data_IF_469469249099
#
_entry.id   IF_469469249099
#
_cell.length_a   1.000
_cell.length_b   1.000
_cell.length_c   1.000
_cell.angle_alpha   90.00
_cell.angle_beta   90.00
_cell.angle_gamma   90.00
#
_symmetry.space_group_name_H-M   'P 1'
#
loop_
_entity.id
_entity.type
_entity.pdbx_description
1 polymer ?
#
# COMPACT_ATOMS: atom_id res chain seq x y z
N UNK A 1 -23.14 2.32 14.42
CA UNK A 1 -21.96 0.83 14.65
C UNK A 1 -21.07 0.66 13.64
N UNK A 2 -21.85 0.56 12.33
CA UNK A 2 -21.73 -0.06 11.17
C UNK A 2 -20.65 1.19 10.29
N UNK A 3 -21.37 2.31 10.57
CA UNK A 3 -20.49 3.88 9.41
C UNK A 3 -19.20 3.86 10.87
N UNK A 4 -19.28 3.90 11.65
CA UNK A 4 -18.08 3.95 12.62
C UNK A 4 -17.22 2.80 12.36
N UNK A 5 -17.35 1.47 11.84
CA UNK A 5 -16.42 0.33 11.58
C UNK A 5 -15.67 1.22 10.65
N UNK A 6 -16.51 1.78 9.59
CA UNK A 6 -16.28 2.21 8.20
C UNK A 6 -14.99 3.13 8.48
N UNK A 7 -14.97 4.34 9.16
CA UNK A 7 -14.72 4.92 9.31
C UNK A 7 -13.25 4.83 10.03
N UNK A 8 -13.75 3.49 10.72
CA UNK A 8 -12.14 3.34 11.98
C UNK A 8 -11.46 2.73 10.70
N UNK A 9 -12.16 1.67 9.79
CA UNK A 9 -11.04 1.01 8.41
C UNK A 9 -10.20 1.69 7.59
N UNK A 10 -11.15 2.96 7.18
CA UNK A 10 -10.64 3.78 5.81
C UNK A 10 -9.70 4.87 6.82
N UNK A 11 -9.35 4.88 8.29
CA UNK A 11 -8.46 5.99 8.15
C UNK A 11 -7.51 5.22 9.33
N UNK A 12 -7.86 4.68 9.86
CA UNK A 12 -6.41 3.99 10.88
C UNK A 12 -6.10 2.47 10.78
N UNK A 13 -7.09 1.73 9.92
CA UNK A 13 -6.34 0.36 9.59
C UNK A 13 -4.92 0.28 8.46
N UNK A 14 -4.95 2.07 7.74
CA UNK A 14 -3.34 1.92 7.37
C UNK A 14 -2.51 1.79 7.65
N UNK A 15 -2.37 2.26 9.23
CA UNK A 15 -1.26 2.70 9.84
C UNK A 15 -0.77 1.10 10.65
N UNK A 16 -1.80 0.02 10.78
CA UNK A 16 -1.42 -1.65 11.21
C UNK A 16 -0.49 -2.35 10.52
N UNK A 17 0.00 -2.40 8.91
CA UNK A 17 0.87 -3.00 8.06
C UNK A 17 2.25 -2.28 8.73
N UNK A 18 2.26 -1.09 8.71
CA UNK A 18 3.69 -0.14 8.86
C UNK A 18 3.93 -0.41 10.18
N UNK A 19 3.05 -0.28 11.61
CA UNK A 19 3.57 -0.98 13.05
C UNK A 19 4.13 -2.54 12.88
N UNK A 20 2.78 -2.96 12.23
CA UNK A 20 3.63 -4.73 12.16
C UNK A 20 4.64 -5.02 11.68
N UNK A 21 5.12 -4.61 10.68
CA UNK A 21 6.29 -4.42 9.97
C UNK A 21 7.82 -3.70 10.82
N UNK A 22 7.32 -2.64 11.62
CA UNK A 22 8.17 -2.26 12.23
C UNK A 22 8.40 -3.26 13.32
N UNK A 23 7.23 -3.18 14.20
CA UNK A 23 7.23 -5.02 15.41
C UNK A 23 8.16 -5.52 14.73
N UNK A 24 7.84 -6.27 13.27
CA UNK A 24 8.61 -7.15 13.08
C UNK A 24 10.12 -7.87 13.06
N UNK A 25 10.38 -6.19 12.26
CA UNK A 25 12.09 -5.58 12.24
C UNK A 25 12.56 -5.26 13.28
N UNK A 26 12.31 -5.66 14.50
CA UNK A 26 12.85 -5.70 15.72
C UNK A 26 13.26 -7.30 15.93
N UNK A 27 12.83 -8.34 15.57
CA UNK A 27 12.87 -9.77 15.60
C UNK A 27 13.98 -9.69 14.70
N UNK A 28 14.05 -9.20 13.58
CA UNK A 28 14.62 -10.32 12.68
C UNK A 28 16.43 -9.76 12.87
N UNK A 29 17.20 -10.93 12.42
CA UNK A 29 18.27 -11.15 12.25
C UNK A 29 18.93 -9.39 11.50
N UNK A 30 20.13 -8.95 12.48
CA UNK A 30 20.98 -7.66 11.78
C UNK A 30 21.25 -7.57 10.44
N UNK A 31 21.24 -8.84 9.64
CA UNK A 31 21.53 -8.72 8.36
C UNK A 31 20.42 -8.52 7.42
N UNK A 32 19.09 -8.81 7.93
CA UNK A 32 17.51 -9.28 7.44
C UNK A 32 17.22 -7.32 7.55
N UNK A 33 18.01 -7.16 8.52
CA UNK A 33 16.79 -5.75 9.18
C UNK A 33 18.03 -5.08 8.49
N UNK A 34 18.84 -4.35 7.66
CA UNK A 34 19.37 -3.47 6.31
C UNK A 34 18.65 -3.84 5.20
N UNK A 35 18.44 -4.56 4.83
CA UNK A 35 18.06 -5.01 3.20
C UNK A 35 16.47 -4.98 3.52
N UNK A 36 15.64 -5.17 4.84
CA UNK A 36 14.06 -4.65 4.52
C UNK A 36 14.15 -3.23 4.57
N UNK A 37 14.84 -2.70 5.62
CA UNK A 37 14.88 -1.01 5.71
C UNK A 37 15.29 -0.56 4.36
N UNK A 38 15.99 -0.79 3.24
CA UNK A 38 16.81 -0.47 1.97
C UNK A 38 14.98 -0.86 1.21
N UNK A 39 14.85 -2.02 1.44
CA UNK A 39 13.54 -2.06 0.28
C UNK A 39 12.35 -1.46 0.69
N UNK A 40 11.73 -1.35 1.83
CA UNK A 40 10.77 0.12 2.40
C UNK A 40 11.25 1.07 2.02
N UNK A 41 12.27 1.77 1.96
CA UNK A 41 12.92 3.01 1.89
C UNK A 41 12.40 3.64 0.07
N UNK A 42 12.75 2.06 -0.49
CA UNK A 42 12.72 2.48 -2.22
C UNK A 42 11.39 2.33 -2.32
N UNK A 43 10.63 1.06 -2.35
CA UNK A 43 9.39 0.51 -2.79
C UNK A 43 8.41 1.57 -2.35
N UNK A 44 7.73 2.04 -0.74
CA UNK A 44 7.35 3.07 -0.45
C UNK A 44 6.81 4.32 -1.45
N UNK A 45 8.02 5.32 -1.48
CA UNK A 45 8.07 5.81 -2.36
C UNK A 45 7.12 5.76 -4.27
N UNK A 46 8.24 4.75 -3.99
CA UNK A 46 7.67 4.76 -5.77
C UNK A 46 7.03 3.83 -6.01
N UNK A 47 5.75 2.95 -4.49
CA UNK A 47 4.36 2.43 -4.95
C UNK A 47 3.53 4.01 -4.48
N UNK A 48 3.95 4.84 -4.35
CA UNK A 48 3.29 6.08 -4.04
C UNK A 48 3.30 6.50 -5.58
N UNK A 49 4.95 6.67 -5.84
CA UNK A 49 4.61 8.03 -7.31
C UNK A 49 3.55 6.89 -8.11
N UNK A 50 3.63 5.41 -8.10
CA UNK A 50 3.38 4.71 -9.75
C UNK A 50 1.84 4.89 -9.35
N UNK A 51 1.24 5.21 -8.06
CA UNK A 51 -0.22 5.24 -7.67
C UNK A 51 -0.85 6.77 -8.48
N UNK A 52 0.21 7.91 -8.01
CA UNK A 52 0.06 9.20 -8.51
C UNK A 52 0.39 9.21 -9.78
N UNK A 53 1.13 8.56 -10.70
CA UNK A 53 1.35 8.15 -12.25
C UNK A 53 0.09 7.98 -12.86
N UNK A 54 -0.25 6.62 -12.37
CA UNK A 54 -1.17 6.12 -12.78
C UNK A 54 -2.81 6.91 -13.17
N UNK A 55 -3.06 7.69 -11.79
CA UNK A 55 -4.16 8.68 -11.94
C UNK A 55 -3.88 9.88 -12.77
N UNK A 56 -2.80 10.55 -13.12
CA UNK A 56 -2.32 11.16 -14.31
C UNK A 56 -3.27 10.74 -15.60
N UNK A 57 -3.32 9.27 -15.92
CA UNK A 57 -4.01 8.67 -16.92
C UNK A 57 -5.00 8.49 -17.15
N UNK A 58 -5.84 8.14 -15.94
CA UNK A 58 -7.09 7.67 -15.84
C UNK A 58 -7.61 8.48 -14.66
N UNK A 59 -8.84 9.38 -15.15
CA UNK A 59 -9.84 10.06 -14.25
C UNK A 59 -11.01 9.35 -13.87
N UNK A 60 -10.85 9.25 -12.49
CA UNK A 60 -12.26 8.21 -11.94
C UNK A 60 -13.00 8.83 -10.73
N UNK A 61 -13.91 10.04 -10.99
CA UNK A 61 -14.84 10.75 -10.20
C UNK A 61 -14.88 10.02 -9.02
N UNK A 62 -14.71 10.18 -7.82
CA UNK A 62 -15.09 9.57 -6.20
C UNK A 62 -16.70 9.35 -6.50
N UNK A 63 -16.83 8.34 -5.85
CA UNK A 63 -18.16 7.99 -5.77
C UNK A 63 -19.64 8.97 -5.29
N UNK A 64 -18.63 9.36 -4.08
CA UNK A 64 -19.45 10.35 -3.09
C UNK A 64 -19.94 11.91 -4.25
N UNK A 65 -18.73 12.27 -4.94
CA UNK A 65 -19.24 12.98 -5.82
C UNK A 65 -20.08 12.93 -6.84
N UNK A 66 -19.87 11.24 -7.20
CA UNK A 66 -21.19 11.08 -8.52
C UNK A 66 -22.60 10.69 -8.23
N UNK A 67 -22.61 10.59 -7.19
CA UNK A 67 -23.73 10.01 -6.50
C UNK A 67 -24.76 11.77 -5.64
N UNK A 68 -24.40 12.39 -5.41
CA UNK A 68 -24.49 13.23 -5.20
C UNK A 68 -24.69 13.52 -3.43
N UNK A 69 -23.84 12.51 -3.05
CA UNK A 69 -24.01 12.09 -1.17
C UNK A 69 -22.82 12.45 -0.40
N UNK A 70 -22.96 13.23 1.12
CA UNK A 70 -21.98 13.81 1.56
C UNK A 70 -21.33 12.56 1.46
N UNK A 71 -19.78 12.64 1.87
CA UNK A 71 -18.84 11.42 2.13
C UNK A 71 -19.00 11.18 3.62
N UNK A 72 -18.55 10.03 3.75
CA UNK A 72 -18.73 9.38 5.17
C UNK A 72 -17.47 9.90 6.29
N UNK A 73 -16.21 10.40 5.35
CA UNK A 73 -15.28 10.97 5.93
C UNK A 73 -15.09 12.39 5.30
N UNK A 74 -14.98 13.38 5.92
CA UNK A 74 -14.66 14.52 5.18
C UNK A 74 -13.14 14.16 4.24
N UNK A 75 -13.32 14.33 3.28
CA UNK A 75 -12.31 14.77 2.06
C UNK A 75 -12.64 15.60 0.91
N UNK A 76 -11.11 16.07 0.23
CA UNK A 76 -11.83 17.25 -0.68
C UNK A 76 -11.83 16.35 -2.27
N UNK A 77 -12.62 16.62 -3.07
CA UNK A 77 -12.60 15.86 -4.47
C UNK A 77 -11.52 16.14 -5.11
N UNK A 78 -11.14 14.70 -5.63
CA UNK A 78 -9.85 14.26 -6.67
C UNK A 78 -10.22 13.47 -7.08
N UNK A 79 -9.41 12.48 -8.19
CA UNK A 79 -9.08 11.65 -8.86
C UNK A 79 -9.31 10.53 -7.53
N UNK A 80 -10.40 9.47 -8.13
CA UNK A 80 -10.28 8.26 -7.15
C UNK A 80 -9.34 7.19 -7.81
N UNK A 81 -9.02 7.48 -8.42
CA UNK A 81 -7.78 6.13 -8.99
C UNK A 81 -6.65 6.62 -9.00
N UNK A 82 -5.49 5.52 -8.56
CA UNK A 82 -6.09 4.14 -7.80
C UNK A 82 -5.68 5.09 -6.17
N UNK A 83 -6.14 3.91 -5.65
CA UNK A 83 -6.10 4.33 -3.89
C UNK A 83 -4.83 4.34 -3.53
N UNK A 84 -4.26 5.57 -3.04
CA UNK A 84 -2.87 5.70 -2.21
C UNK A 84 -2.81 5.16 -0.82
N UNK A 85 -3.68 4.72 -0.19
CA UNK A 85 -3.79 4.23 0.86
C UNK A 85 -3.80 2.85 1.09
N UNK A 86 -4.51 1.62 -0.01
CA UNK A 86 -4.25 0.41 -0.80
C UNK A 86 -3.12 0.04 -1.08
N UNK A 87 -1.74 1.03 -2.37
CA UNK A 87 -1.14 0.98 -2.85
C UNK A 87 -0.06 0.68 -1.77
N UNK A 88 -0.34 1.48 -0.89
CA UNK A 88 0.80 1.80 0.36
C UNK A 88 0.75 0.60 1.12
N UNK A 89 -0.33 -0.18 1.70
CA UNK A 89 -0.57 -1.27 2.26
C UNK A 89 -0.20 -2.62 1.57
N UNK A 90 -0.87 -2.35 0.79
CA UNK A 90 -0.46 -3.79 -0.14
C UNK A 90 1.52 -4.03 -0.37
N UNK A 91 2.05 -2.77 -0.84
CA UNK A 91 3.50 -2.83 -0.49
C UNK A 91 4.36 -3.16 0.55
N UNK A 92 3.32 -2.65 1.99
CA UNK A 92 4.06 -3.37 3.09
C UNK A 92 3.96 -4.86 3.30
N UNK A 93 2.42 -5.23 2.85
CA UNK A 93 1.88 -6.17 2.84
C UNK A 93 3.33 -7.53 2.30
N UNK A 94 3.40 -7.03 0.61
CA UNK A 94 4.35 -7.70 -0.41
C UNK A 94 5.99 -7.61 0.53
N UNK A 95 5.93 -6.76 0.90
CA UNK A 95 7.73 -7.08 1.86
C UNK A 95 7.53 -7.55 2.87
N UNK A 96 6.16 -7.62 4.05
CA UNK A 96 6.56 -8.42 4.96
C UNK A 96 6.15 -9.33 4.29
N UNK A 97 5.30 -9.98 2.97
CA UNK A 97 5.36 -11.38 2.82
C UNK A 97 7.14 -12.57 2.17
N UNK A 98 7.48 -11.20 1.75
CA UNK A 98 8.68 -11.62 1.36
C UNK A 98 9.78 -11.70 2.53
N UNK A 99 9.51 -11.96 3.51
CA UNK A 99 10.95 -12.15 5.24
C UNK A 99 9.65 -13.63 5.66
N UNK A 100 8.30 -13.08 5.83
CA UNK A 100 7.24 -14.16 6.40
C UNK A 100 6.06 -13.83 5.58
N UNK A 101 5.69 -15.45 5.07
CA UNK A 101 4.63 -15.62 4.00
C UNK A 101 3.41 -15.50 5.46
N UNK A 102 3.55 -15.60 6.17
CA UNK A 102 1.99 -15.54 7.42
C UNK A 102 1.45 -14.44 7.78
N UNK A 103 2.67 -13.07 7.97
CA UNK A 103 2.97 -12.38 8.30
C UNK A 103 2.18 -11.56 7.36
N UNK A 104 2.61 -11.93 5.88
CA UNK A 104 2.64 -11.11 4.61
C UNK A 104 0.99 -11.44 4.22
N UNK A 105 0.34 -12.58 4.70
CA UNK A 105 -1.02 -12.84 3.72
C UNK A 105 -1.84 -12.07 5.21
N UNK A 106 -1.12 -12.20 6.38
CA UNK A 106 -2.32 -11.44 7.68
C UNK A 106 -2.17 -9.81 6.92
N UNK A 107 -1.50 -9.53 6.76
CA UNK A 107 -1.51 -7.86 6.29
C UNK A 107 -1.98 -7.82 4.95
N UNK A 108 -1.78 -8.96 4.04
CA UNK A 108 -3.00 -8.67 2.93
C UNK A 108 -4.78 -8.54 3.02
N UNK A 109 -4.85 -9.52 4.12
CA UNK A 109 -6.23 -9.40 4.76
C UNK A 109 -6.52 -7.82 5.46
N UNK A 110 -5.61 -7.24 6.00
CA UNK A 110 -5.62 -5.91 6.39
C UNK A 110 -5.83 -5.05 5.12
N UNK A 111 -4.67 -5.15 3.96
CA UNK A 111 -5.11 -4.48 3.26
C UNK A 111 -6.50 -4.22 2.44
N UNK A 112 -7.03 -5.43 2.62
CA UNK A 112 -8.51 -5.94 1.94
C UNK A 112 -9.48 -5.32 2.70
N UNK A 113 -8.89 -5.42 4.11
CA UNK A 113 -9.89 -4.55 4.75
C UNK A 113 -10.36 -3.28 4.87
N UNK A 114 -8.80 -2.55 4.29
CA UNK A 114 -8.97 -1.34 4.26
C UNK A 114 -9.41 -0.63 3.16
N UNK A 115 -9.32 -1.65 1.78
CA UNK A 115 -9.88 -1.61 0.50
C UNK A 115 -11.36 -1.69 0.83
N UNK A 116 -12.14 -2.54 1.53
CA UNK A 116 -13.38 -2.18 1.73
C UNK A 116 -13.97 -1.36 2.37
N UNK A 117 -13.63 -0.88 3.45
CA UNK A 117 -14.01 0.23 3.97
C UNK A 117 -13.97 2.01 3.38
N UNK A 118 -12.75 1.77 2.61
CA UNK A 118 -12.51 3.04 1.41
C UNK A 118 -14.02 2.90 0.28
N UNK A 119 -14.26 1.36 0.26
CA UNK A 119 -15.79 1.43 -0.52
C UNK A 119 -16.62 1.92 0.19
N UNK A 120 -16.43 1.28 1.68
CA UNK A 120 -18.11 1.59 2.00
C UNK A 120 -18.25 2.87 2.71
N UNK A 121 -16.83 3.92 2.24
CA UNK A 121 -17.03 5.26 2.98
C UNK A 121 -17.48 6.47 1.91
N UNK A 122 -17.41 5.53 0.44
CA UNK A 122 -18.00 6.19 -0.92
C UNK A 122 -16.50 6.97 -1.67
N UNK A 123 -15.36 6.44 -1.10
CA UNK A 123 -14.01 7.29 -1.70
C UNK A 123 -13.52 6.30 -2.86
N UNK A 124 -13.47 5.07 -3.00
CA UNK A 124 -13.33 4.59 -4.46
C UNK A 124 -13.94 2.98 -4.75
N UNK A 125 -13.97 3.49 -5.93
CA UNK A 125 -14.46 1.98 -6.73
C UNK A 125 -13.61 0.53 -6.51
N UNK A 126 -13.90 -0.98 -6.54
CA UNK A 126 -12.99 -1.47 -6.55
C UNK A 126 -12.33 -1.89 -7.25
N UNK A 127 -12.07 -1.16 -8.56
CA UNK A 127 -11.28 -1.04 -9.39
C UNK A 127 -10.01 -0.45 -8.55
N UNK A 128 -10.13 0.60 -8.13
CA UNK A 128 -9.10 1.27 -7.61
C UNK A 128 -8.26 0.65 -6.76
N UNK A 129 -9.05 -0.07 -5.52
CA UNK A 129 -8.29 -0.70 -4.55
C UNK A 129 -7.99 -1.58 -5.23
N UNK A 130 -7.78 -2.69 -6.66
CA UNK A 130 -7.19 -4.07 -6.80
C UNK A 130 -5.94 -3.21 -7.54
N UNK A 131 -6.27 -1.85 -8.44
CA UNK A 131 -5.12 -1.64 -9.17
C UNK A 131 -4.10 -0.66 -8.28
N UNK A 132 -4.62 -0.08 -7.25
CA UNK A 132 -3.58 0.30 -5.56
C UNK A 132 -2.87 -0.54 -5.13
N UNK A 133 -3.22 -2.17 -5.05
CA UNK A 133 -2.73 -2.99 -4.38
C UNK A 133 -1.60 -3.69 -5.28
N UNK A 134 -2.06 -3.69 -6.40
CA UNK A 134 -1.09 -3.94 -7.99
C UNK A 134 -0.10 -3.09 -8.07
N UNK A 135 -0.20 -1.85 -8.04
CA UNK A 135 0.77 -0.98 -8.13
C UNK A 135 1.72 -1.02 -6.62
N UNK A 136 1.52 -1.12 -5.72
CA UNK A 136 2.19 -1.06 -4.42
C UNK A 136 2.55 -2.72 -4.27
N UNK A 137 2.60 -3.74 -4.92
CA UNK A 137 3.15 -5.13 -5.06
C UNK A 137 4.22 -5.09 -6.35
N UNK A 138 3.95 -4.06 -7.41
CA UNK A 138 4.66 -4.11 -8.38
C UNK A 138 6.19 -3.23 -7.95
N UNK A 139 5.84 -2.30 -7.20
CA UNK A 139 6.66 -1.45 -6.23
C UNK A 139 8.01 -2.37 -5.87
N UNK A 140 7.61 -3.44 -4.87
CA UNK A 140 8.68 -3.88 -4.04
C UNK A 140 8.87 -4.72 -4.64
N UNK A 141 8.25 -5.30 -6.22
CA UNK A 141 9.16 -6.17 -6.90
C UNK A 141 10.34 -5.51 -7.66
N UNK A 142 9.69 -4.22 -8.21
CA UNK A 142 10.87 -3.42 -9.06
C UNK A 142 12.17 -2.53 -8.17
N UNK A 143 11.50 -2.76 -6.94
CA UNK A 143 12.83 -1.88 -5.77
C UNK A 143 13.86 -3.08 -5.70
N UNK A 144 13.15 -4.61 -5.30
CA UNK A 144 14.06 -5.34 -4.87
C UNK A 144 14.75 -6.03 -5.88
N UNK A 145 14.67 -5.98 -7.48
CA UNK A 145 15.50 -5.94 -8.54
C UNK A 145 16.66 -4.83 -8.42
N UNK A 146 16.59 -3.68 -8.67
CA UNK A 146 17.18 -2.79 -8.20
C UNK A 146 18.40 -2.75 -7.41
N UNK A 147 17.70 -3.47 -6.28
CA UNK A 147 18.63 -3.74 -5.06
C UNK A 147 19.42 -4.97 -5.65
N UNK A 148 19.02 -5.87 -6.27
CA UNK A 148 19.53 -7.46 -6.71
C UNK A 148 20.72 -7.02 -8.14
N UNK A 149 20.11 -5.89 -8.96
CA UNK A 149 21.06 -5.62 -9.88
C UNK A 149 22.81 -5.03 -9.48
N UNK A 150 22.37 -4.03 -8.55
CA UNK A 150 22.92 -2.70 -8.37
C UNK A 150 24.61 -3.81 -6.75
N UNK A 151 23.59 -4.57 -6.37
CA UNK A 151 24.61 -5.92 -5.76
C UNK A 151 26.07 -6.53 -6.41
N UNK A 152 25.16 -7.12 -7.46
CA UNK A 152 25.27 -7.62 -8.45
C UNK A 152 26.26 -6.93 -9.42
N UNK A 153 26.67 -5.54 -9.46
CA UNK A 153 27.91 -5.43 -10.58
C UNK A 153 28.68 -4.63 -9.14
N UNK A 154 28.42 -4.66 -8.06
CA UNK A 154 29.38 -3.96 -6.95
C UNK A 154 30.38 -5.35 -6.59
N UNK A 155 29.72 -6.42 -6.94
CA UNK A 155 30.44 -7.57 -6.47
C UNK A 155 31.55 -7.99 -7.79
N UNK A 156 31.42 -7.35 -8.74
CA UNK A 156 31.95 -7.49 -10.54
C UNK A 156 33.63 -6.76 -10.33
N UNK A 157 33.16 -5.88 -9.19
CA UNK A 157 34.29 -4.61 -9.15
C UNK A 157 35.10 -4.94 -7.94
N UNK A 158 35.19 -5.64 -7.60
CA UNK A 158 35.90 -5.91 -6.69
C UNK A 158 36.69 -7.54 -6.54
#
# INVERSE_FOLDING_TARGET
MFETLIIFGANYLVVVPALALLAYWFVLPREKKKELALLAIIALPLGYVLARIAGLFYFHPQPFVEWDTPPLIPHEVDNAFPSDHVALAGALATIAFSYNQWLGVGLWFVAFGIGCARIGAGLHYPGDIIVGAVLGAVAVFAAARAIYLWNSVDKREK
#
